data_IF_788999771773
#
_entry.id   IF_788999771773
#
_cell.length_a   1.000
_cell.length_b   1.000
_cell.length_c   1.000
_cell.angle_alpha   90.00
_cell.angle_beta   90.00
_cell.angle_gamma   90.00
#
_symmetry.space_group_name_H-M   'P 1'
#
loop_
_entity.id
_entity.type
_entity.pdbx_description
1 polymer ?
#
# COMPACT_ATOMS: atom_id res chain seq x y z
N UNK A 1 18.71 -4.51 -8.77
CA UNK A 1 18.87 -4.21 -10.17
C UNK A 1 19.97 -5.10 -11.26
N UNK A 2 21.11 -5.90 -10.20
CA UNK A 2 21.92 -6.98 -10.77
C UNK A 2 21.13 -8.67 -11.58
N UNK A 3 19.97 -8.81 -11.04
CA UNK A 3 19.14 -10.38 -11.74
C UNK A 3 18.56 -9.53 -12.82
N UNK A 4 17.80 -8.66 -12.99
CA UNK A 4 17.36 -8.04 -14.06
C UNK A 4 17.82 -8.03 -15.47
N UNK A 5 19.27 -7.77 -15.56
CA UNK A 5 19.73 -7.86 -16.76
C UNK A 5 20.66 -9.18 -17.18
N UNK A 6 20.48 -9.85 -16.30
CA UNK A 6 20.77 -11.15 -16.86
C UNK A 6 20.04 -12.14 -17.92
N UNK A 7 18.65 -11.59 -17.53
CA UNK A 7 17.90 -12.57 -18.31
C UNK A 7 17.30 -11.73 -19.39
N UNK A 8 18.23 -10.59 -19.76
CA UNK A 8 18.03 -9.40 -21.09
C UNK A 8 19.33 -10.16 -22.00
N UNK A 9 20.07 -11.26 -21.92
CA UNK A 9 21.20 -11.68 -22.66
C UNK A 9 20.88 -13.00 -23.07
N UNK A 10 19.39 -13.51 -22.67
CA UNK A 10 19.27 -15.28 -23.19
C UNK A 10 18.67 -15.38 -24.27
N UNK A 11 17.70 -13.83 -24.92
CA UNK A 11 16.87 -13.36 -25.75
C UNK A 11 17.72 -12.89 -26.81
N UNK A 12 18.65 -12.54 -26.88
CA UNK A 12 19.87 -12.21 -28.42
C UNK A 12 19.55 -11.01 -28.79
N UNK A 13 18.77 -10.18 -27.72
CA UNK A 13 18.60 -8.72 -28.00
C UNK A 13 19.67 -8.01 -27.42
N UNK A 14 20.53 -6.83 -28.55
CA UNK A 14 21.26 -5.75 -27.69
C UNK A 14 20.74 -4.83 -27.71
N UNK A 15 21.53 -4.45 -26.47
CA UNK A 15 21.28 -2.94 -25.78
C UNK A 15 21.50 -1.74 -26.59
N UNK A 16 21.73 -1.93 -28.03
CA UNK A 16 21.88 -1.38 -29.02
C UNK A 16 21.32 -0.60 -30.25
N UNK A 17 19.81 -1.36 -29.79
CA UNK A 17 18.78 -1.20 -30.96
C UNK A 17 17.71 0.07 -30.35
N UNK A 18 18.27 0.58 -29.43
CA UNK A 18 17.29 1.67 -28.54
C UNK A 18 17.97 3.46 -28.84
N UNK A 19 19.49 3.55 -29.24
CA UNK A 19 19.63 4.91 -29.84
C UNK A 19 20.67 4.95 -30.82
N UNK A 20 20.32 5.06 -32.16
CA UNK A 20 20.12 4.98 -33.52
C UNK A 20 21.76 5.84 -33.66
N UNK A 21 22.54 6.36 -33.35
CA UNK A 21 23.90 6.72 -33.78
C UNK A 21 25.10 6.04 -33.66
N UNK A 22 26.24 5.81 -34.16
CA UNK A 22 27.23 4.86 -33.88
C UNK A 22 28.43 5.77 -32.93
N UNK A 23 28.92 5.08 -32.19
CA UNK A 23 29.91 5.38 -30.72
C UNK A 23 31.15 4.88 -31.84
N UNK A 24 32.24 5.68 -32.25
CA UNK A 24 33.43 5.41 -32.76
C UNK A 24 34.28 7.09 -32.57
N UNK A 25 34.73 7.39 -31.28
CA UNK A 25 35.72 8.11 -31.37
C UNK A 25 36.21 8.79 -29.73
N UNK A 26 36.32 7.91 -28.79
CA UNK A 26 36.14 8.70 -27.33
C UNK A 26 37.68 8.64 -27.03
N UNK A 27 38.69 8.45 -27.93
CA UNK A 27 40.02 8.50 -27.34
C UNK A 27 41.51 9.46 -27.81
N UNK A 28 41.24 10.95 -28.63
CA UNK A 28 41.62 11.29 -29.06
C UNK A 28 41.86 13.09 -28.40
N UNK A 29 41.78 13.23 -26.94
CA UNK A 29 41.90 14.45 -26.17
C UNK A 29 42.56 14.86 -25.13
N UNK A 30 43.81 14.10 -25.01
CA UNK A 30 44.24 14.75 -23.97
C UNK A 30 45.79 14.07 -24.15
N UNK A 31 46.59 15.29 -25.27
CA UNK A 31 48.02 15.53 -25.10
C UNK A 31 48.46 15.91 -26.36
N UNK A 32 48.32 17.89 -25.74
CA UNK A 32 49.03 18.41 -26.37
C UNK A 32 49.32 19.73 -25.53
N UNK A 33 50.83 20.25 -25.26
CA UNK A 33 50.86 20.91 -24.55
C UNK A 33 50.82 22.36 -24.99
N UNK A 34 50.62 23.57 -23.77
CA UNK A 34 50.35 24.84 -24.06
C UNK A 34 50.93 25.90 -25.43
N UNK A 35 50.74 26.15 -26.04
CA UNK A 35 51.24 27.44 -26.99
C UNK A 35 50.17 28.60 -26.58
N UNK A 36 51.36 29.53 -26.27
CA UNK A 36 51.00 31.18 -26.50
C UNK A 36 50.67 32.18 -27.20
N UNK A 37 49.17 32.73 -27.40
CA UNK A 37 48.79 33.37 -28.34
C UNK A 37 47.14 34.10 -27.73
N UNK A 38 48.10 35.47 -27.59
CA UNK A 38 47.20 36.74 -26.52
C UNK A 38 45.70 36.85 -28.06
N UNK A 39 44.64 37.20 -27.47
CA UNK A 39 43.74 37.73 -28.85
C UNK A 39 42.72 38.33 -27.59
N UNK A 40 42.27 39.58 -28.13
CA UNK A 40 41.46 40.50 -26.99
C UNK A 40 40.67 40.04 -26.70
N UNK A 41 39.40 40.59 -25.11
CA UNK A 41 38.81 40.28 -24.49
C UNK A 41 37.92 41.23 -25.02
N UNK A 42 36.71 41.36 -25.87
CA UNK A 42 35.63 42.13 -25.95
C UNK A 42 34.85 41.88 -24.68
N UNK A 43 35.15 42.81 -23.70
CA UNK A 43 33.71 42.86 -22.60
C UNK A 43 32.08 42.52 -22.53
N UNK A 44 31.81 41.43 -23.11
CA UNK A 44 29.92 41.30 -22.36
C UNK A 44 29.88 41.30 -21.10
N UNK A 45 29.11 41.79 -20.73
CA UNK A 45 28.57 42.21 -18.95
C UNK A 45 28.46 41.03 -18.75
N UNK A 46 29.22 40.05 -17.96
CA UNK A 46 28.18 39.18 -16.95
C UNK A 46 27.77 39.18 -16.09
N UNK A 47 26.07 38.68 -16.28
CA UNK A 47 24.99 38.75 -15.50
C UNK A 47 25.48 37.42 -14.57
N UNK A 48 25.64 37.70 -13.19
CA UNK A 48 26.18 36.35 -12.58
C UNK A 48 25.31 35.77 -11.92
N UNK A 49 24.90 34.43 -13.14
CA UNK A 49 24.43 33.25 -13.27
C UNK A 49 24.64 32.77 -11.88
N UNK A 50 24.17 32.88 -10.55
CA UNK A 50 24.35 32.08 -9.49
C UNK A 50 24.22 30.66 -9.53
N UNK A 51 25.40 30.15 -9.38
CA UNK A 51 25.50 28.46 -9.96
C UNK A 51 25.35 27.72 -8.68
N UNK A 52 24.27 28.05 -8.14
CA UNK A 52 23.62 27.01 -7.06
C UNK A 52 22.31 26.94 -6.60
N UNK A 53 21.49 25.81 -6.40
CA UNK A 53 20.35 25.96 -5.76
C UNK A 53 20.32 27.43 -4.63
N UNK A 54 19.13 28.14 -5.00
CA UNK A 54 19.04 29.52 -4.03
C UNK A 54 18.90 28.74 -2.61
N UNK A 55 18.83 30.06 -1.41
CA UNK A 55 19.28 29.50 0.01
C UNK A 55 17.90 29.40 0.05
N UNK A 56 16.98 28.59 0.65
CA UNK A 56 15.39 28.64 0.81
C UNK A 56 15.20 29.69 1.95
N UNK A 57 15.97 30.38 2.55
CA UNK A 57 15.82 31.44 4.07
C UNK A 57 15.62 32.72 2.64
N UNK A 58 16.33 32.75 1.80
CA UNK A 58 16.21 33.96 0.82
C UNK A 58 14.57 33.91 0.05
N UNK A 59 14.21 32.75 -0.17
CA UNK A 59 12.81 32.88 -0.46
C UNK A 59 11.53 33.07 0.12
N UNK A 60 10.67 33.77 -0.57
CA UNK A 60 9.19 33.50 0.13
C UNK A 60 8.95 32.06 1.13
N UNK A 61 8.28 32.31 2.31
CA UNK A 61 8.18 31.28 3.10
C UNK A 61 7.68 30.14 2.40
N UNK A 62 5.95 30.64 1.54
CA UNK A 62 5.25 29.12 0.85
C UNK A 62 6.29 28.77 0.09
N UNK A 63 7.45 29.17 -0.56
CA UNK A 63 8.01 28.49 -1.59
C UNK A 63 9.02 27.49 -0.86
N UNK A 64 9.55 27.73 0.06
CA UNK A 64 10.48 27.37 0.96
C UNK A 64 9.68 25.75 1.46
N UNK A 65 8.18 26.12 2.20
CA UNK A 65 7.61 25.32 2.66
C UNK A 65 7.17 23.87 1.57
N UNK A 66 7.12 24.38 0.28
CA UNK A 66 6.35 23.74 -0.83
C UNK A 66 7.62 22.51 -0.86
N UNK A 67 9.10 23.58 -1.25
CA UNK A 67 9.91 22.51 -1.37
C UNK A 67 10.39 21.49 -0.30
N UNK A 68 10.13 21.48 1.00
CA UNK A 68 10.13 20.99 2.29
C UNK A 68 8.80 19.71 2.03
N UNK A 69 7.77 20.92 1.98
CA UNK A 69 6.81 18.91 1.80
C UNK A 69 6.53 17.77 1.14
N UNK A 70 7.90 18.11 0.08
CA UNK A 70 8.14 16.37 -0.46
C UNK A 70 9.10 16.01 0.08
N UNK A 71 9.71 16.18 1.69
CA UNK A 71 11.10 15.36 2.49
C UNK A 71 9.93 14.86 2.94
N UNK A 72 10.75 13.56 3.06
CA UNK A 72 10.49 12.81 4.54
C UNK A 72 11.00 13.23 5.73
N UNK A 73 10.48 12.63 6.80
CA UNK A 73 10.55 12.83 8.18
C UNK A 73 12.55 13.46 8.68
N UNK A 74 13.21 12.12 7.73
CA UNK A 74 14.36 12.36 7.86
C UNK A 74 15.22 13.34 7.79
N UNK A 75 14.68 13.59 6.13
CA UNK A 75 15.33 14.51 5.13
C UNK A 75 14.89 16.02 5.76
N UNK A 76 13.53 16.28 6.68
CA UNK A 76 13.60 17.49 7.17
C UNK A 76 14.28 17.29 8.30
N UNK A 77 14.46 16.53 9.41
CA UNK A 77 15.55 16.65 10.72
C UNK A 77 16.71 17.00 9.78
N UNK A 78 17.27 16.51 9.31
CA UNK A 78 18.75 17.35 8.60
C UNK A 78 18.06 18.72 8.03
N UNK A 79 17.14 19.05 7.06
CA UNK A 79 17.20 20.54 6.78
C UNK A 79 16.81 21.26 7.84
N UNK A 80 15.91 21.20 8.84
CA UNK A 80 16.01 21.50 10.65
C UNK A 80 17.63 22.27 11.02
N UNK A 81 18.69 21.75 10.57
CA UNK A 81 19.72 22.03 11.27
C UNK A 81 20.43 23.44 10.46
N UNK A 82 20.01 23.40 9.17
CA UNK A 82 19.81 24.83 8.21
C UNK A 82 19.03 25.67 7.95
N UNK A 83 17.47 24.70 7.73
CA UNK A 83 16.19 25.86 7.85
C UNK A 83 15.19 25.51 9.33
N UNK A 84 15.71 25.82 10.07
CA UNK A 84 15.13 25.72 11.37
C UNK A 84 13.64 26.07 11.82
N UNK A 85 13.49 27.30 11.16
CA UNK A 85 12.26 28.10 10.91
C UNK A 85 10.87 27.31 10.01
N UNK A 86 11.48 26.89 8.61
CA UNK A 86 11.07 25.80 8.15
C UNK A 86 10.79 24.71 8.30
N UNK A 87 11.89 24.15 8.27
CA UNK A 87 12.04 22.59 8.52
C UNK A 87 11.33 22.09 9.81
N UNK A 88 10.77 23.01 10.76
CA UNK A 88 9.84 22.51 12.43
C UNK A 88 8.44 23.04 12.23
N UNK A 89 7.82 23.39 10.97
CA UNK A 89 6.64 23.65 10.76
C UNK A 89 5.13 23.20 11.12
N UNK A 90 4.50 23.47 11.69
CA UNK A 90 4.00 22.80 12.25
C UNK A 90 2.88 22.18 11.39
N UNK A 91 2.49 22.50 10.54
CA UNK A 91 1.36 22.66 8.98
C UNK A 91 1.98 21.34 8.40
N UNK A 92 3.61 21.56 7.82
CA UNK A 92 4.21 20.24 7.30
C UNK A 92 4.52 19.17 8.15
N UNK A 93 4.62 19.38 9.55
CA UNK A 93 4.49 17.89 10.27
C UNK A 93 3.13 17.64 10.20
N UNK A 94 2.22 18.67 10.58
CA UNK A 94 0.87 17.93 9.89
C UNK A 94 0.69 17.15 8.75
N UNK A 95 1.29 17.67 7.89
CA UNK A 95 0.80 17.36 6.66
C UNK A 95 1.38 15.53 6.70
N UNK A 96 2.81 15.50 6.72
CA UNK A 96 3.44 13.99 6.87
C UNK A 96 2.29 13.43 8.07
N UNK A 97 2.04 13.51 9.22
CA UNK A 97 1.63 12.94 9.76
C UNK A 97 0.28 12.30 8.99
N UNK A 98 -0.52 13.51 8.59
CA UNK A 98 -1.72 13.02 7.93
C UNK A 98 -1.52 11.75 6.70
N UNK A 99 -0.21 12.11 5.80
CA UNK A 99 0.43 11.15 4.60
C UNK A 99 0.24 9.88 5.20
N UNK A 100 1.26 9.47 6.56
CA UNK A 100 1.50 8.32 6.93
C UNK A 100 0.66 8.12 7.89
N UNK A 101 -0.22 8.38 8.50
CA UNK A 101 -1.73 7.81 9.17
C UNK A 101 -2.91 8.92 9.23
N UNK A 102 -3.45 8.32 7.98
CA UNK A 102 -4.53 8.96 7.88
C UNK A 102 -5.29 9.05 8.83
N UNK A 103 -5.74 8.02 10.14
CA UNK A 103 -6.44 8.34 10.75
C UNK A 103 -5.72 7.75 12.40
N UNK A 104 -5.90 9.12 13.07
CA UNK A 104 -5.58 8.40 14.40
C UNK A 104 -7.20 9.82 15.18
N UNK A 105 -6.80 9.15 16.45
CA UNK A 105 -8.25 9.68 17.47
C UNK A 105 -7.80 11.55 17.43
N UNK A 106 -5.77 11.48 18.15
CA UNK A 106 -5.84 12.81 18.45
C UNK A 106 -6.23 13.95 17.09
N UNK A 107 -6.19 13.61 15.99
CA UNK A 107 -6.59 14.66 15.21
C UNK A 107 -7.61 15.00 15.68
N UNK A 108 -8.85 14.84 16.17
CA UNK A 108 -10.09 15.16 16.33
C UNK A 108 -10.08 16.22 17.79
N UNK A 109 -8.94 15.77 18.69
CA UNK A 109 -8.85 17.24 19.87
C UNK A 109 -8.20 18.29 19.39
N UNK A 110 -8.81 19.02 19.86
CA UNK A 110 -8.29 20.55 19.26
C UNK A 110 -6.58 21.05 20.05
N UNK A 111 -5.84 21.20 19.49
CA UNK A 111 -4.12 21.04 20.06
C UNK A 111 -4.01 21.58 21.42
N UNK A 112 -3.62 20.71 22.50
CA UNK A 112 -2.97 21.31 23.54
C UNK A 112 -2.44 22.60 23.77
N UNK A 113 -2.04 23.36 24.53
CA UNK A 113 -0.90 24.42 24.55
C UNK A 113 0.50 23.79 24.12
N UNK A 114 0.83 22.68 24.20
CA UNK A 114 2.10 22.15 23.71
C UNK A 114 2.11 20.85 23.08
N UNK A 115 1.20 20.72 22.58
CA UNK A 115 1.18 20.02 21.13
C UNK A 115 2.06 20.01 19.79
N UNK A 116 2.94 19.48 19.89
CA UNK A 116 3.90 19.45 18.30
C UNK A 116 3.41 17.71 17.59
N UNK A 117 3.04 18.51 15.99
CA UNK A 117 3.47 17.22 15.16
C UNK A 117 4.30 17.09 15.16
N UNK A 118 5.72 16.95 15.17
CA UNK A 118 6.79 16.51 14.39
C UNK A 118 6.58 15.49 16.18
N UNK A 119 6.98 16.27 17.55
CA UNK A 119 6.58 15.08 18.41
C UNK A 119 5.84 13.80 18.51
N UNK A 120 4.28 14.30 17.85
CA UNK A 120 3.37 13.26 17.79
C UNK A 120 4.30 12.18 16.66
N UNK A 121 4.53 12.62 15.46
CA UNK A 121 5.11 11.93 14.01
C UNK A 121 6.17 10.80 15.01
N UNK A 122 7.11 11.18 15.99
CA UNK A 122 8.11 10.49 16.39
C UNK A 122 7.27 9.56 17.03
N UNK A 123 6.33 9.89 18.25
CA UNK A 123 5.42 8.85 19.05
C UNK A 123 4.50 7.55 17.99
N UNK A 124 4.28 8.60 16.81
CA UNK A 124 3.42 7.44 16.06
C UNK A 124 4.76 6.61 15.18
N UNK A 125 5.66 7.13 14.76
CA UNK A 125 6.66 6.00 14.17
C UNK A 125 7.11 5.10 15.27
N UNK A 126 7.34 5.13 16.71
CA UNK A 126 7.85 4.34 17.53
C UNK A 126 6.59 3.05 17.31
N UNK A 127 5.03 3.81 17.76
CA UNK A 127 4.32 3.04 17.86
C UNK A 127 4.04 1.85 17.03
N UNK A 128 4.35 2.26 15.60
CA UNK A 128 4.20 1.31 15.00
C UNK A 128 5.35 0.82 14.63
N UNK A 129 7.10 0.64 14.95
CA UNK A 129 7.66 -0.43 15.17
C UNK A 129 7.19 -1.23 16.23
N UNK A 130 6.64 -0.61 17.72
CA UNK A 130 6.18 -1.49 18.30
C UNK A 130 5.27 -2.20 18.01
N UNK A 131 4.27 -1.89 17.17
CA UNK A 131 2.80 -2.81 17.18
C UNK A 131 3.61 -4.49 15.85
N UNK A 132 4.61 -3.75 14.71
CA UNK A 132 5.53 -4.66 14.34
C UNK A 132 6.03 -5.80 14.91
N UNK A 133 6.86 -5.27 16.09
CA UNK A 133 7.06 -6.27 17.01
C UNK A 133 5.67 -6.99 17.81
N UNK A 134 5.11 -6.57 18.39
CA UNK A 134 4.00 -6.99 19.18
C UNK A 134 2.79 -6.19 19.06
N UNK A 135 1.57 -6.11 18.45
CA UNK A 135 0.13 -5.41 17.94
C UNK A 135 -0.02 -4.87 18.87
N UNK A 136 -0.53 -5.41 20.30
CA UNK A 136 -1.02 -5.40 21.67
C UNK A 136 -0.14 -4.09 22.14
N UNK A 137 1.21 -4.92 22.51
CA UNK A 137 2.08 -3.46 23.33
C UNK A 137 1.55 -2.01 22.39
N UNK A 138 1.47 -2.14 20.95
CA UNK A 138 1.65 -1.36 20.27
C UNK A 138 0.18 -0.09 20.16
N UNK A 139 -0.54 -0.83 20.52
CA UNK A 139 -1.65 -0.28 20.27
C UNK A 139 -2.17 0.12 21.95
N UNK A 140 -1.60 -0.34 23.01
CA UNK A 140 -1.72 -0.19 24.14
C UNK A 140 -1.09 1.24 24.38
N UNK A 141 0.35 1.21 23.65
CA UNK A 141 1.65 2.47 23.51
C UNK A 141 0.64 3.38 22.95
N UNK A 142 -0.37 3.42 22.14
CA UNK A 142 -1.14 4.90 21.53
C UNK A 142 -2.11 4.97 22.57
N UNK A 143 -2.57 3.77 23.21
CA UNK A 143 -3.72 4.41 23.94
C UNK A 143 -3.62 5.19 25.26
N UNK A 144 -2.49 4.42 25.65
CA UNK A 144 -2.17 5.37 27.24
C UNK A 144 -1.41 6.33 27.06
N UNK A 145 -0.84 6.92 25.90
CA UNK A 145 -0.83 8.09 25.61
C UNK A 145 -1.50 9.06 24.45
N UNK A 146 -3.14 8.82 24.88
CA UNK A 146 -4.11 9.75 24.07
C UNK A 146 -4.19 9.89 22.50
N UNK A 147 -3.48 8.77 22.31
CA UNK A 147 -3.27 8.85 20.48
C UNK A 147 -4.10 8.45 19.65
N UNK A 148 -4.23 7.27 20.38
CA UNK A 148 -5.36 6.68 20.06
C UNK A 148 -6.54 5.98 20.74
N UNK A 149 -7.91 6.52 20.47
CA UNK A 149 -9.19 6.01 21.96
C UNK A 149 -8.98 4.27 21.10
N UNK A 150 -9.11 3.52 22.47
CA UNK A 150 -9.51 2.17 22.74
C UNK A 150 -11.18 1.85 22.07
N UNK A 151 -11.29 2.55 21.43
CA UNK A 151 -13.03 2.28 20.18
C UNK A 151 -12.65 1.19 18.99
N UNK A 152 -13.30 0.30 19.37
CA UNK A 152 -13.00 -0.62 17.90
C UNK A 152 -13.06 0.20 16.25
N UNK A 153 -14.18 1.09 16.19
CA UNK A 153 -13.80 2.18 15.13
C UNK A 153 -12.70 2.53 15.05
N UNK A 154 -12.23 3.45 16.01
CA UNK A 154 -11.02 4.00 16.09
C UNK A 154 -9.59 3.16 15.35
N UNK A 155 -9.48 2.22 16.31
CA UNK A 155 -8.46 1.01 16.15
C UNK A 155 -8.40 0.75 14.53
N UNK A 156 -10.08 0.11 14.28
CA UNK A 156 -10.14 -0.13 12.26
C UNK A 156 -9.79 1.05 11.40
N UNK A 157 -10.03 2.58 11.94
CA UNK A 157 -9.34 2.95 10.93
C UNK A 157 -7.87 3.59 11.25
N UNK A 158 -7.29 3.11 12.08
CA UNK A 158 -6.05 3.00 12.33
C UNK A 158 -5.32 2.47 11.43
N UNK A 159 -6.10 0.89 11.69
CA UNK A 159 -5.58 -0.02 10.83
C UNK A 159 -5.41 -0.07 9.21
N UNK A 160 -6.65 0.20 9.09
CA UNK A 160 -6.62 0.66 7.75
C UNK A 160 -6.09 1.41 6.89
N UNK A 161 -5.72 2.69 7.28
CA UNK A 161 -5.14 3.89 7.01
C UNK A 161 -3.88 3.39 7.09
N UNK A 162 -3.18 3.39 7.99
CA UNK A 162 -1.89 3.17 8.39
C UNK A 162 -1.14 2.17 7.48
N UNK A 163 -0.29 2.67 6.80
CA UNK A 163 0.56 1.95 5.52
C UNK A 163 1.29 1.04 5.85
N UNK A 164 2.34 1.42 7.34
CA UNK A 164 3.74 1.02 7.39
C UNK A 164 3.68 -0.07 8.39
N UNK A 165 2.04 -0.89 9.10
CA UNK A 165 2.18 -1.88 10.08
C UNK A 165 2.41 -3.13 9.04
N UNK A 166 2.83 -3.88 9.38
CA UNK A 166 2.82 -5.75 8.88
C UNK A 166 1.58 -6.28 8.91
N UNK A 167 1.41 -6.93 7.87
CA UNK A 167 -0.29 -7.26 7.13
C UNK A 167 -0.56 -8.31 8.28
N UNK A 168 1.10 -9.48 8.65
CA UNK A 168 0.97 -10.13 9.60
C UNK A 168 0.40 -9.73 10.73
N UNK A 169 1.11 -9.05 11.36
CA UNK A 169 1.01 -8.40 12.56
C UNK A 169 -0.72 -7.61 13.03
N UNK A 170 -0.94 -6.82 11.43
CA UNK A 170 -2.27 -6.80 11.73
C UNK A 170 -3.40 -7.20 11.65
N UNK A 171 -3.16 -8.94 11.00
CA UNK A 171 -3.68 -10.57 10.99
C UNK A 171 -4.09 -10.66 12.67
N UNK A 172 -2.74 -11.08 13.24
CA UNK A 172 -2.49 -12.22 14.43
C UNK A 172 -3.16 -10.88 15.21
N UNK A 173 -3.47 -9.15 15.33
CA UNK A 173 -3.91 -8.67 16.03
C UNK A 173 -5.73 -9.20 15.96
N UNK A 174 -6.62 -8.34 14.78
CA UNK A 174 -7.92 -8.97 14.65
C UNK A 174 -7.98 -10.36 14.49
N UNK A 175 -7.42 -11.51 14.76
CA UNK A 175 -7.91 -12.70 15.26
C UNK A 175 -8.06 -12.78 16.71
N UNK A 176 -7.66 -11.90 17.40
CA UNK A 176 -8.26 -11.71 19.42
C UNK A 176 -8.94 -10.73 19.27
N UNK A 177 -8.99 -9.36 18.27
CA UNK A 177 -10.20 -8.47 18.59
C UNK A 177 -11.39 -8.46 17.22
N UNK A 178 -11.84 -9.19 17.39
CA UNK A 178 -12.71 -9.58 16.36
C UNK A 178 -14.09 -8.42 16.15
N UNK A 179 -14.38 -7.87 17.33
CA UNK A 179 -14.89 -6.41 17.50
C UNK A 179 -14.32 -5.52 16.37
N UNK A 180 -12.69 -5.54 16.46
CA UNK A 180 -12.37 -4.79 15.48
C UNK A 180 -12.28 -4.92 13.74
N UNK A 181 -12.18 -6.31 13.64
CA UNK A 181 -12.43 -7.11 12.43
C UNK A 181 -13.45 -6.23 11.85
N UNK A 182 -14.60 -6.70 12.47
CA UNK A 182 -16.01 -6.28 12.20
C UNK A 182 -16.02 -4.91 11.33
N UNK A 183 -15.49 -3.87 12.07
CA UNK A 183 -15.33 -2.58 12.06
C UNK A 183 -14.29 -2.11 11.11
N UNK A 184 -13.57 -2.65 10.76
CA UNK A 184 -12.19 -2.85 9.83
C UNK A 184 -13.03 -3.19 8.27
N UNK A 185 -13.76 -4.46 8.31
CA UNK A 185 -14.49 -4.95 7.35
C UNK A 185 -15.58 -4.34 6.68
N UNK A 186 -16.33 -2.91 7.65
CA UNK A 186 -17.32 -2.06 7.10
C UNK A 186 -16.88 -1.30 7.03
N UNK A 187 -15.45 -0.73 6.75
CA UNK A 187 -14.84 0.42 6.32
C UNK A 187 -14.54 0.18 4.70
N UNK A 188 -14.88 -1.10 4.61
CA UNK A 188 -14.37 -1.11 3.14
C UNK A 188 -15.21 -1.08 2.03
N UNK A 189 -15.13 -0.46 0.91
CA UNK A 189 -16.34 -0.51 0.02
C UNK A 189 -16.18 -0.89 -1.42
N UNK A 190 -17.21 -2.45 -1.40
CA UNK A 190 -17.07 -2.98 -2.52
C UNK A 190 -18.75 -2.95 -3.65
N UNK A 191 -18.58 -1.77 -3.43
CA UNK A 191 -19.76 -1.30 -4.23
C UNK A 191 -19.23 -1.54 -5.79
N UNK A 192 -20.24 -1.88 -6.93
CA UNK A 192 -19.78 -2.40 -8.32
C UNK A 192 -18.98 -3.40 -8.32
N UNK A 193 -17.81 -3.87 -7.61
CA UNK A 193 -17.07 -4.71 -7.41
C UNK A 193 -17.76 -6.09 -8.25
N UNK A 194 -17.29 -6.79 -8.95
CA UNK A 194 -17.29 -8.87 -8.65
C UNK A 194 -16.90 -8.94 -7.65
N UNK A 195 -17.74 -10.33 -7.05
CA UNK A 195 -17.43 -10.94 -6.24
C UNK A 195 -15.78 -11.45 -5.87
N UNK A 196 -15.45 -12.14 -6.80
CA UNK A 196 -13.88 -12.47 -7.05
C UNK A 196 -12.92 -11.54 -6.59
N UNK A 197 -13.20 -10.42 -7.23
CA UNK A 197 -12.53 -9.32 -7.33
C UNK A 197 -12.47 -9.09 -5.97
N UNK A 198 -13.51 -8.32 -5.59
CA UNK A 198 -13.68 -7.95 -3.91
C UNK A 198 -13.30 -8.80 -3.19
N UNK A 199 -13.28 -10.19 -3.21
CA UNK A 199 -12.71 -10.95 -1.99
C UNK A 199 -11.03 -11.25 -2.22
N UNK A 200 -10.68 -10.87 -3.46
CA UNK A 200 -9.01 -10.40 -3.68
C UNK A 200 -8.37 -9.77 -2.92
N UNK A 201 -9.40 -8.11 -3.02
CA UNK A 201 -8.77 -6.78 -2.20
C UNK A 201 -9.20 -7.17 -0.79
N UNK A 202 -10.19 -8.06 -0.76
CA UNK A 202 -10.40 -8.08 1.01
C UNK A 202 -9.38 -8.86 1.72
N UNK A 203 -9.04 -9.51 1.18
CA UNK A 203 -7.32 -10.87 1.34
C UNK A 203 -6.32 -9.97 1.27
N UNK A 204 -5.73 -9.23 0.20
CA UNK A 204 -5.25 -8.47 0.15
C UNK A 204 -5.40 -7.25 1.07
N UNK A 205 -5.98 -6.94 1.98
CA UNK A 205 -5.99 -5.90 2.56
C UNK A 205 -6.02 -6.62 4.34
N UNK A 206 -6.51 -7.42 4.40
CA UNK A 206 -6.79 -8.13 5.84
C UNK A 206 -5.18 -9.31 6.15
N UNK A 207 -5.32 -9.44 5.13
CA UNK A 207 -4.18 -11.20 4.95
C UNK A 207 -4.83 -12.20 5.83
N UNK A 208 -5.24 -13.25 4.87
CA UNK A 208 -5.67 -14.33 5.05
C UNK A 208 -5.19 -14.90 6.38
N UNK A 209 -5.77 -15.81 7.17
CA UNK A 209 -5.30 -16.71 8.29
C UNK A 209 -4.66 -17.70 7.19
N UNK A 210 -3.21 -18.13 8.24
CA UNK A 210 -3.07 -19.68 7.50
C UNK A 210 -3.27 -20.58 8.05
N UNK A 211 -4.27 -20.60 8.54
CA UNK A 211 -4.88 -21.81 8.37
C UNK A 211 -6.62 -21.76 8.44
N UNK A 212 -7.38 -23.06 8.29
CA UNK A 212 -8.90 -22.75 7.21
C UNK A 212 -9.51 -22.88 8.43
N UNK A 213 -9.11 -22.20 10.00
CA UNK A 213 -9.95 -21.72 11.00
C UNK A 213 -10.87 -21.26 11.44
N UNK A 214 -11.50 -21.28 12.52
CA UNK A 214 -12.83 -20.23 13.10
C UNK A 214 -12.43 -18.76 12.49
N UNK A 215 -11.40 -18.27 12.41
CA UNK A 215 -10.92 -16.75 12.17
C UNK A 215 -11.53 -16.22 10.76
N UNK A 216 -11.43 -17.62 9.20
CA UNK A 216 -11.36 -17.45 8.21
C UNK A 216 -13.06 -17.53 7.92
N UNK A 217 -13.73 -18.23 8.82
CA UNK A 217 -14.99 -18.64 8.76
C UNK A 217 -16.11 -16.70 8.90
N UNK A 218 -15.13 -16.19 10.46
CA UNK A 218 -15.95 -14.91 10.64
C UNK A 218 -15.29 -14.09 10.02
N UNK A 219 -14.52 -13.89 8.87
CA UNK A 219 -13.90 -12.91 8.42
C UNK A 219 -15.18 -13.38 7.22
N UNK A 220 -15.02 -13.92 6.11
CA UNK A 220 -15.81 -14.39 5.24
C UNK A 220 -17.15 -13.79 5.89
N UNK A 221 -17.65 -14.16 6.42
CA UNK A 221 -19.32 -13.71 7.31
C UNK A 221 -19.37 -12.12 7.56
N UNK A 222 -18.55 -11.42 8.02
CA UNK A 222 -18.22 -10.36 7.76
C UNK A 222 -18.33 -9.40 6.73
N UNK A 223 -17.50 -10.17 5.82
CA UNK A 223 -17.05 -9.99 4.32
C UNK A 223 -18.41 -10.01 3.26
N UNK A 224 -19.16 -11.02 3.61
CA UNK A 224 -20.06 -11.49 3.13
C UNK A 224 -21.56 -10.57 3.42
N UNK A 225 -21.91 -9.97 4.48
CA UNK A 225 -22.54 -8.99 4.84
C UNK A 225 -22.35 -7.98 4.32
N UNK A 226 -20.90 -7.17 4.19
CA UNK A 226 -20.40 -5.90 4.12
C UNK A 226 -21.04 -6.16 2.28
N UNK A 227 -20.13 -6.61 1.64
CA UNK A 227 -20.35 -7.19 0.08
C UNK A 227 -22.32 -6.83 -0.39
N UNK A 228 -23.12 -7.65 0.36
CA UNK A 228 -24.35 -7.16 0.37
C UNK A 228 -24.77 -6.15 0.63
N UNK A 229 -24.43 -5.55 1.36
CA UNK A 229 -25.06 -4.02 1.75
C UNK A 229 -24.47 -3.18 1.24
N UNK A 230 -23.50 -3.53 0.61
CA UNK A 230 -22.50 -3.11 -0.73
C UNK A 230 -23.22 -2.87 -1.85
N UNK A 231 -24.13 -3.70 -2.50
CA UNK A 231 -24.61 -4.49 -3.69
C UNK A 231 -26.28 -4.89 -3.48
N UNK A 232 -27.23 -4.22 -2.67
CA UNK A 232 -28.21 -4.21 -2.77
C UNK A 232 -29.58 -4.79 -3.62
N UNK A 233 -28.18 -4.77 -5.44
CA UNK A 233 -29.30 -4.83 -6.31
C UNK A 233 -28.68 -6.07 -7.04
N UNK A 234 -27.65 -7.09 -6.04
CA UNK A 234 -27.17 -8.41 -6.70
C UNK A 234 -28.29 -9.19 -6.61
N UNK A 235 -29.36 -9.44 -5.90
CA UNK A 235 -30.21 -10.26 -5.74
C UNK A 235 -29.90 -11.65 -4.84
N UNK A 236 -28.62 -11.62 -4.19
CA UNK A 236 -28.49 -13.09 -3.50
C UNK A 236 -27.94 -12.52 -1.93
N UNK A 237 -28.91 -13.20 -1.28
CA UNK A 237 -28.54 -13.15 0.32
C UNK A 237 -27.58 -13.47 0.92
N UNK A 238 -27.26 -12.60 2.46
CA UNK A 238 -25.92 -13.54 2.98
C UNK A 238 -25.15 -14.45 2.77
N UNK A 239 -25.89 -15.44 2.56
CA UNK A 239 -25.58 -16.94 3.08
C UNK A 239 -25.28 -17.45 1.71
N UNK A 240 -26.16 -17.16 0.79
CA UNK A 240 -25.44 -17.71 -0.37
C UNK A 240 -24.58 -16.63 -0.93
N UNK A 241 -23.81 -15.30 -0.27
CA UNK A 241 -22.12 -14.92 -0.55
C UNK A 241 -21.64 -15.59 0.24
N UNK A 242 -21.87 -15.74 1.17
CA UNK A 242 -21.18 -16.89 2.00
C UNK A 242 -20.54 -18.28 1.26
N UNK A 243 -21.71 -18.56 0.76
CA UNK A 243 -21.51 -20.09 0.08
C UNK A 243 -20.56 -20.15 -1.43
N UNK A 244 -20.84 -19.09 -2.02
CA UNK A 244 -20.38 -18.59 -2.60
C UNK A 244 -18.67 -18.52 -2.72
N UNK A 245 -18.63 -17.77 -1.36
CA UNK A 245 -16.87 -17.20 -0.81
C UNK A 245 -16.25 -18.59 -0.89
N UNK A 246 -16.61 -19.29 -0.33
CA UNK A 246 -15.81 -20.61 0.29
C UNK A 246 -16.07 -21.94 -0.84
N UNK A 247 -17.03 -21.41 -2.39
CA UNK A 247 -16.37 -22.25 -3.49
C UNK A 247 -15.63 -21.52 -3.89
N UNK A 248 -15.19 -20.13 -3.77
CA UNK A 248 -14.43 -19.63 -4.58
C UNK A 248 -13.05 -19.97 -3.89
N UNK A 249 -12.97 -19.93 -3.07
CA UNK A 249 -11.47 -20.35 -1.99
C UNK A 249 -11.28 -21.58 -2.41
N UNK A 250 -12.27 -22.31 -2.34
CA UNK A 250 -11.85 -23.97 -2.55
C UNK A 250 -11.55 -24.47 -3.58
N UNK A 251 -12.08 -23.33 -5.46
CA UNK A 251 -11.61 -23.41 -6.31
C UNK A 251 -10.32 -22.78 -6.44
N UNK A 252 -10.18 -21.88 -5.55
CA UNK A 252 -8.55 -21.10 -6.15
C UNK A 252 -7.64 -22.42 -5.54
N UNK A 253 -7.89 -22.94 -4.51
CA UNK A 253 -6.96 -24.32 -4.02
C UNK A 253 -6.94 -25.35 -5.08
N UNK A 254 -7.67 -25.51 -5.31
CA UNK A 254 -8.00 -26.62 -6.28
C UNK A 254 -7.25 -26.39 -7.32
N UNK A 255 -6.91 -25.24 -8.08
CA UNK A 255 -6.83 -24.93 -9.34
C UNK A 255 -4.99 -25.18 -8.86
N UNK A 256 -4.57 -23.85 -7.80
CA UNK A 256 -3.27 -24.01 -7.69
C UNK A 256 -2.45 -25.02 -7.19
N UNK A 257 -3.31 -26.30 -6.32
CA UNK A 257 -2.39 -26.75 -5.63
C UNK A 257 -1.93 -27.96 -6.65
N UNK A 258 -0.62 -28.53 -6.46
CA UNK A 258 0.14 -29.34 -7.42
C UNK A 258 -0.15 -30.58 -6.99
N UNK A 259 -0.85 -31.00 -5.75
CA UNK A 259 -1.73 -32.43 -5.74
C UNK A 259 -2.91 -32.57 -6.66
N UNK A 260 -3.38 -31.82 -6.96
CA UNK A 260 -4.78 -31.91 -7.62
C UNK A 260 -4.39 -31.92 -9.34
N UNK A 261 -4.21 -33.43 -9.59
CA UNK A 261 -3.88 -34.07 -10.88
C UNK A 261 -5.34 -33.61 -11.64
N UNK A 262 -6.29 -33.84 -11.18
CA UNK A 262 -7.75 -33.25 -11.80
C UNK A 262 -8.68 -32.44 -11.51
N UNK A 263 -8.00 -31.38 -12.16
CA UNK A 263 -8.55 -29.77 -11.62
C UNK A 263 -9.59 -30.05 -11.97
N UNK A 264 -10.76 -28.99 -10.97
CA UNK A 264 -11.97 -28.74 -11.22
C UNK A 264 -12.62 -27.98 -12.59
N UNK A 265 -13.07 -28.37 -13.59
CA UNK A 265 -13.73 -28.06 -14.90
C UNK A 265 -14.74 -27.10 -14.48
N UNK A 266 -14.82 -25.99 -15.21
CA UNK A 266 -16.21 -25.18 -14.90
C UNK A 266 -17.33 -25.51 -15.17
N UNK A 267 -18.35 -26.44 -15.54
CA UNK A 267 -19.02 -27.38 -16.12
C UNK A 267 -19.32 -27.83 -14.59
N UNK A 268 -18.24 -28.42 -14.19
CA UNK A 268 -18.65 -29.01 -12.57
C UNK A 268 -18.46 -27.97 -11.48
N UNK A 269 -17.91 -26.52 -11.75
CA UNK A 269 -18.20 -25.54 -10.53
C UNK A 269 -19.37 -25.22 -10.52
N UNK A 270 -19.74 -24.82 -11.85
CA UNK A 270 -21.52 -24.54 -12.17
C UNK A 270 -22.31 -24.88 -11.40
N UNK A 271 -22.19 -26.55 -11.64
CA UNK A 271 -23.10 -27.74 -11.42
C UNK A 271 -23.15 -27.72 -9.56
N UNK A 272 -22.02 -27.34 -9.14
CA UNK A 272 -21.82 -27.46 -7.65
C UNK A 272 -22.05 -26.23 -7.17
N UNK A 273 -21.90 -25.23 -7.12
CA UNK A 273 -22.48 -23.87 -6.98
C UNK A 273 -23.68 -23.75 -7.06
N UNK A 274 -24.53 -24.50 -8.17
CA UNK A 274 -25.80 -24.02 -8.37
C UNK A 274 -26.76 -24.97 -7.80
N UNK A 275 -25.91 -26.01 -7.35
CA UNK A 275 -26.96 -26.76 -6.40
C UNK A 275 -26.67 -26.40 -4.68
N UNK A 276 -25.67 -25.71 -4.37
CA UNK A 276 -25.58 -25.08 -2.97
C UNK A 276 -26.54 -23.48 -3.05
N UNK A 277 -26.75 -22.96 -4.37
CA UNK A 277 -27.01 -22.00 -3.92
C UNK A 277 -28.15 -21.36 -4.86
N UNK A 278 -29.51 -22.06 -4.87
CA UNK A 278 -30.42 -21.66 -5.91
C UNK A 278 -30.45 -20.80 -6.99
N UNK A 279 -30.69 -19.69 -6.12
CA UNK A 279 -30.89 -18.11 -6.37
C UNK A 279 -29.88 -17.87 -7.66
N UNK A 280 -28.75 -18.67 -7.68
CA UNK A 280 -27.60 -18.14 -8.94
C UNK A 280 -27.67 -18.79 -10.36
N UNK A 281 -27.79 -17.73 -11.64
CA UNK A 281 -27.92 -18.56 -12.84
C UNK A 281 -26.16 -18.42 -12.90
N UNK A 282 -25.97 -19.77 -13.31
CA UNK A 282 -25.40 -20.39 -14.18
C UNK A 282 -23.64 -19.53 -15.24
N UNK A 283 -24.52 -18.68 -15.41
CA UNK A 283 -23.47 -17.85 -16.22
C UNK A 283 -22.67 -16.76 -15.71
N UNK A 284 -23.46 -16.53 -14.20
CA UNK A 284 -22.90 -15.82 -12.94
C UNK A 284 -21.47 -16.60 -12.35
N UNK A 285 -21.59 -18.02 -12.19
CA UNK A 285 -21.30 -19.27 -12.10
C UNK A 285 -20.31 -19.37 -12.62
N UNK A 286 -20.33 -19.00 -13.77
CA UNK A 286 -19.66 -19.38 -15.31
C UNK A 286 -18.30 -18.38 -15.08
N UNK A 287 -18.67 -17.35 -15.19
CA UNK A 287 -18.10 -15.29 -15.36
C UNK A 287 -16.99 -15.65 -13.61
N UNK A 288 -17.74 -16.50 -12.41
CA UNK A 288 -16.76 -16.29 -11.62
C UNK A 288 -15.80 -17.41 -11.86
N UNK A 289 -16.06 -18.87 -12.37
CA UNK A 289 -14.50 -19.31 -12.98
C UNK A 289 -13.98 -18.72 -13.53
N UNK A 290 -13.91 -18.10 -14.76
CA UNK A 290 -13.45 -17.64 -15.73
C UNK A 290 -12.69 -16.34 -15.62
N UNK A 291 -12.87 -15.83 -14.36
CA UNK A 291 -12.34 -14.40 -13.42
C UNK A 291 -11.21 -14.99 -12.30
N UNK A 292 -11.47 -16.41 -11.80
CA UNK A 292 -10.16 -17.34 -10.94
C UNK A 292 -9.29 -18.29 -11.87
N UNK A 293 -9.75 -18.10 -12.71
CA UNK A 293 -8.87 -19.07 -13.95
C UNK A 293 -7.51 -17.41 -14.60
N UNK A 294 -8.61 -16.32 -14.88
CA UNK A 294 -7.70 -15.57 -16.01
C UNK A 294 -6.81 -14.74 -15.13
N UNK A 295 -7.74 -14.26 -14.05
CA UNK A 295 -7.26 -13.13 -13.12
C UNK A 295 -6.56 -13.28 -11.73
N UNK A 296 -6.30 -15.12 -11.95
CA UNK A 296 -5.86 -15.33 -10.64
C UNK A 296 -6.38 -16.10 -9.42
N UNK A 297 -6.09 -16.32 -8.42
CA UNK A 297 -6.80 -17.56 -7.67
C UNK A 297 -6.87 -15.96 -6.14
N UNK A 298 -8.10 -16.33 -5.38
CA UNK A 298 -8.63 -15.81 -4.02
C UNK A 298 -7.80 -16.43 -3.10
N UNK A 299 -7.75 -17.55 -3.21
CA UNK A 299 -6.56 -17.73 -1.74
C UNK A 299 -5.31 -17.55 -1.56
N UNK A 300 -4.86 -17.10 -0.43
CA UNK A 300 -3.28 -16.70 -0.58
C UNK A 300 -2.13 -18.14 -0.22
N UNK A 301 -1.46 -17.88 -1.43
CA UNK A 301 -0.48 -18.76 -1.86
C UNK A 301 -0.49 -20.31 -0.08
N UNK A 302 -0.11 -19.37 1.17
CA UNK A 302 0.02 -20.60 1.67
C UNK A 302 -1.46 -21.48 1.47
N UNK A 303 -2.65 -21.29 1.24
CA UNK A 303 -3.34 -22.64 1.34
C UNK A 303 -3.14 -23.80 0.15
N UNK A 304 -2.36 -23.46 -1.02
CA UNK A 304 -1.85 -23.99 -1.86
C UNK A 304 -0.67 -24.96 -1.78
N UNK A 305 0.32 -24.83 -0.56
CA UNK A 305 1.40 -25.58 -0.31
C UNK A 305 0.53 -26.92 0.31
#
# INVERSE_FOLDING_TARGET
MGQVLRRLQEVGIRPQDFLGFPIHDFTRWDEREPTTEQTERETIPSVALSTGFPDLANLPPELGLEVLSHLNATDLCLASCVWSHLANDELLWQSLCRSCWGSVSVYKYGREAQFSYKQLFMLLDEACLTFNTDPFVGVEYLTSRGILEDRPIEIARFLHTTKQLWPNKKLEFLQQRTDVLERLVQLQNFQNQFLPNALRKFFKEVSAPQERGNTLTIMIENFSERFCACNPKLGLGKDAVFVLCFSLIMLSVDLCSPHVKNKMSKREFIKNTCRAVSELSGDLAGHMYDNIYLAGHVAPKDFCS
#
